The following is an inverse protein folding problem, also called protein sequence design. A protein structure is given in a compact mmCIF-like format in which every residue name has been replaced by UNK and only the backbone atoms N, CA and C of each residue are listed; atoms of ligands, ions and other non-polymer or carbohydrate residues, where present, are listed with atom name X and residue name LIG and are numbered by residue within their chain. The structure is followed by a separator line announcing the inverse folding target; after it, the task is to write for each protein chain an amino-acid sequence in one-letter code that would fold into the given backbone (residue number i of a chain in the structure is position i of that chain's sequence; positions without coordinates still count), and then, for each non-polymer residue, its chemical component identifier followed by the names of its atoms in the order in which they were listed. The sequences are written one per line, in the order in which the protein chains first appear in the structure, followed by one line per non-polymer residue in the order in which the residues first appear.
data_IF_039079734743
#
_entry.id   IF_039079734743
#
_cell.length_a   1.000
_cell.length_b   1.000
_cell.length_c   1.000
_cell.angle_alpha   90.00
_cell.angle_beta   90.00
_cell.angle_gamma   90.00
#
_symmetry.space_group_name_H-M   'P 1'
#
loop_
_entity.id
_entity.type
_entity.pdbx_description
1 polymer ?
#
# COMPACT_ATOMS: atom_id res chain seq x y z
N UNK A 1 9.30 -21.93 -46.77
CA UNK A 1 8.35 -21.59 -46.30
C UNK A 1 7.93 -19.97 -46.34
N UNK A 2 7.00 -19.66 -47.09
CA UNK A 2 6.66 -18.11 -46.76
C UNK A 2 7.16 -17.42 -45.37
N UNK A 3 8.12 -16.69 -44.65
CA UNK A 3 8.32 -15.87 -43.92
C UNK A 3 6.97 -15.35 -43.31
N UNK A 4 5.39 -15.68 -42.80
CA UNK A 4 5.05 -14.07 -42.45
C UNK A 4 5.10 -13.31 -41.30
N UNK A 5 5.33 -12.31 -41.83
CA UNK A 5 5.72 -11.44 -40.74
C UNK A 5 4.68 -11.40 -39.20
N UNK A 6 5.51 -11.37 -38.32
CA UNK A 6 4.17 -11.49 -37.14
C UNK A 6 4.65 -9.76 -36.53
N UNK A 7 3.26 -9.96 -36.04
CA UNK A 7 3.08 -8.14 -35.01
C UNK A 7 3.54 -8.47 -33.91
N UNK A 8 4.56 -7.91 -33.44
CA UNK A 8 5.59 -7.96 -32.62
C UNK A 8 4.75 -7.80 -31.21
N UNK A 9 3.53 -6.80 -30.36
CA UNK A 9 2.95 -6.92 -29.73
C UNK A 9 2.00 -8.50 -29.21
N UNK A 10 2.25 -9.25 -30.39
CA UNK A 10 1.41 -10.34 -30.26
C UNK A 10 2.26 -12.00 -30.42
N UNK A 11 3.83 -11.59 -30.36
CA UNK A 11 4.99 -11.92 -29.97
C UNK A 11 5.34 -12.64 -28.34
N UNK A 12 4.51 -13.62 -28.47
CA UNK A 12 5.39 -13.76 -26.54
C UNK A 12 6.48 -14.24 -26.17
N UNK A 13 7.25 -15.00 -27.34
CA UNK A 13 9.01 -14.92 -27.17
C UNK A 13 9.48 -13.60 -27.18
N UNK A 14 9.43 -12.26 -27.90
CA UNK A 14 10.01 -11.55 -28.15
C UNK A 14 9.16 -10.75 -26.57
N UNK A 15 7.85 -10.73 -26.35
CA UNK A 15 7.62 -9.79 -24.84
C UNK A 15 8.41 -10.22 -23.66
N UNK A 16 8.66 -11.70 -23.58
CA UNK A 16 9.52 -12.33 -22.70
C UNK A 16 10.92 -11.93 -22.75
N UNK A 17 11.18 -11.52 -24.16
CA UNK A 17 12.74 -11.25 -24.24
C UNK A 17 13.44 -9.92 -23.42
N UNK A 18 14.84 -9.50 -23.17
CA UNK A 18 15.28 -8.69 -22.62
C UNK A 18 14.91 -7.25 -22.82
N UNK A 19 15.13 -7.21 -24.20
CA UNK A 19 14.26 -6.06 -24.85
C UNK A 19 12.86 -5.82 -25.09
N UNK A 20 11.86 -6.63 -24.63
CA UNK A 20 10.93 -5.89 -24.35
C UNK A 20 10.51 -5.64 -22.90
N UNK A 21 11.73 -5.66 -22.18
CA UNK A 21 11.62 -4.92 -20.43
C UNK A 21 11.02 -3.85 -20.18
N UNK A 22 11.21 -2.69 -20.79
CA UNK A 22 10.37 -1.28 -21.19
C UNK A 22 9.21 -1.71 -21.22
N UNK A 23 8.49 -2.38 -21.99
CA UNK A 23 7.16 -2.89 -22.34
C UNK A 23 6.71 -3.28 -21.02
N UNK A 24 7.27 -4.72 -20.53
CA UNK A 24 6.48 -5.35 -19.34
C UNK A 24 6.58 -4.33 -17.99
N UNK A 25 7.64 -3.58 -17.67
CA UNK A 25 7.78 -2.48 -16.70
C UNK A 25 6.59 -1.37 -16.68
N UNK A 26 6.30 -0.62 -18.11
CA UNK A 26 5.43 0.02 -18.64
C UNK A 26 3.83 -0.99 -18.65
N UNK A 27 3.63 -2.16 -18.82
CA UNK A 27 2.49 -2.48 -18.78
C UNK A 27 2.13 -3.02 -17.08
N UNK A 28 2.70 -2.83 -16.27
CA UNK A 28 2.97 -3.28 -14.74
C UNK A 28 2.17 -1.58 -13.78
N UNK A 29 2.57 -0.61 -15.24
CA UNK A 29 1.86 0.86 -14.19
C UNK A 29 0.45 1.15 -15.33
N UNK A 30 0.41 0.56 -16.47
CA UNK A 30 -0.95 0.73 -16.81
C UNK A 30 -2.07 -0.12 -16.67
N UNK A 31 -2.24 -1.25 -16.30
CA UNK A 31 -2.78 -2.46 -16.05
C UNK A 31 -3.90 -1.70 -14.60
N UNK A 32 -3.06 -1.97 -13.57
CA UNK A 32 -3.49 -1.44 -12.31
C UNK A 32 -4.27 0.22 -12.29
N UNK A 33 -3.65 1.47 -13.18
CA UNK A 33 -3.89 2.20 -13.62
C UNK A 33 -5.99 2.29 -14.08
N UNK A 34 -5.38 0.96 -15.28
CA UNK A 34 -7.03 0.82 -15.48
C UNK A 34 -7.49 0.84 -14.89
N UNK A 35 -7.59 -0.56 -14.31
CA UNK A 35 -8.57 -1.07 -12.83
C UNK A 35 -8.65 -0.35 -12.09
N UNK A 36 -8.04 0.73 -11.37
CA UNK A 36 -8.83 1.79 -10.54
C UNK A 36 -9.67 2.70 -11.09
N UNK A 37 -8.90 3.08 -12.12
CA UNK A 37 -9.83 4.05 -13.20
C UNK A 37 -11.51 3.09 -13.45
N UNK A 38 -11.52 2.35 -13.37
CA UNK A 38 -12.83 1.96 -13.79
C UNK A 38 -13.36 0.96 -12.41
N UNK A 39 -12.86 0.99 -11.07
CA UNK A 39 -13.14 0.53 -10.23
C UNK A 39 -13.90 1.97 -9.80
N UNK A 40 -13.88 2.96 -9.87
CA UNK A 40 -13.68 4.74 -9.58
C UNK A 40 -13.02 4.55 -8.28
N UNK A 41 -11.89 3.89 -8.16
CA UNK A 41 -10.57 3.54 -6.81
C UNK A 41 -9.75 5.56 -6.70
N UNK A 42 -10.32 6.56 -5.50
CA UNK A 42 -9.64 7.46 -5.71
C UNK A 42 -8.27 7.34 -5.15
N UNK A 43 -8.40 6.58 -4.26
CA UNK A 43 -6.92 6.49 -2.69
C UNK A 43 -7.58 5.45 -1.51
N UNK A 44 -6.31 5.45 -1.05
CA UNK A 44 -6.37 4.09 -0.67
C UNK A 44 -5.73 3.95 0.68
N UNK A 45 -5.66 3.65 1.94
CA UNK A 45 -5.15 3.66 3.29
C UNK A 45 -4.37 1.79 3.52
N UNK A 46 -3.29 1.67 3.26
CA UNK A 46 -2.10 0.74 3.12
C UNK A 46 -1.89 0.21 4.00
N UNK A 47 -1.77 -1.23 4.64
CA UNK A 47 -1.60 -1.72 5.22
C UNK A 47 -0.82 -2.98 5.40
N UNK A 48 0.73 -2.05 5.75
CA UNK A 48 1.81 -3.53 5.40
C UNK A 48 1.97 -4.26 7.29
N UNK A 49 2.63 -5.18 6.93
CA UNK A 49 3.03 -6.70 8.20
C UNK A 49 3.49 -7.44 7.88
N UNK A 50 4.00 -8.53 8.52
CA UNK A 50 4.22 -9.56 8.27
C UNK A 50 3.47 -10.63 7.81
N UNK A 51 3.39 -11.75 6.46
CA UNK A 51 2.84 -12.51 6.11
C UNK A 51 3.00 -13.83 7.20
N UNK A 52 3.33 -13.72 8.32
CA UNK A 52 3.88 -14.57 9.60
C UNK A 52 2.78 -15.17 10.72
N UNK A 53 2.06 -13.80 10.76
CA UNK A 53 0.92 -13.42 11.64
C UNK A 53 -0.20 -13.56 11.38
N UNK A 54 -0.18 -14.84 12.14
CA UNK A 54 -1.94 -15.71 12.02
C UNK A 54 -2.59 -14.72 12.97
N UNK A 55 -3.77 -15.35 13.26
CA UNK A 55 -5.00 -15.36 13.94
C UNK A 55 -4.40 -15.80 15.38
N UNK A 56 -4.10 -17.10 15.56
CA UNK A 56 -3.10 -17.69 16.74
C UNK A 56 -1.95 -17.76 16.43
N UNK A 57 -1.25 -17.71 17.94
CA UNK A 57 -0.47 -17.33 18.51
C UNK A 57 0.21 -16.20 19.40
N UNK A 58 1.94 -16.01 19.61
CA UNK A 58 1.64 -15.04 20.34
C UNK A 58 1.44 -13.27 19.61
N UNK A 59 1.49 -13.41 18.62
CA UNK A 59 1.45 -12.27 18.12
C UNK A 59 0.28 -12.11 16.98
N UNK A 60 -1.06 -13.21 17.40
CA UNK A 60 -2.55 -13.18 17.37
C UNK A 60 -3.28 -12.16 17.55
N UNK A 61 -3.08 -11.95 18.24
CA UNK A 61 -3.48 -10.25 18.71
C UNK A 61 -3.49 -8.95 17.46
N UNK A 62 -2.61 -8.63 16.94
CA UNK A 62 -2.15 -7.86 15.41
C UNK A 62 -2.69 -8.24 14.47
N UNK A 63 -3.25 -9.44 14.38
CA UNK A 63 -4.31 -9.87 13.79
C UNK A 63 -5.48 -9.95 13.24
N UNK A 64 -5.58 -9.73 14.68
CA UNK A 64 -7.22 -9.33 14.63
C UNK A 64 -7.77 -7.55 15.02
N UNK A 65 -6.67 -7.12 15.15
CA UNK A 65 -6.53 -5.76 15.58
C UNK A 65 -6.55 -5.07 14.04
N UNK A 66 -5.82 -5.65 13.00
CA UNK A 66 -5.63 -5.06 11.52
C UNK A 66 -6.94 -5.32 10.70
N UNK A 67 -7.47 -6.88 11.48
CA UNK A 67 -9.01 -6.75 10.88
C UNK A 67 -10.08 -5.89 11.07
N UNK A 68 -9.87 -5.59 12.76
CA UNK A 68 -10.89 -4.59 13.04
C UNK A 68 -10.52 -3.77 12.54
N UNK A 69 -9.31 -2.83 12.14
CA UNK A 69 -9.05 -1.51 12.31
C UNK A 69 -9.45 -1.23 10.52
N UNK A 70 -9.09 -2.48 9.82
CA UNK A 70 -9.38 -2.42 7.96
C UNK A 70 -11.24 -2.67 8.34
N UNK A 71 -11.78 -3.54 8.87
CA UNK A 71 -13.08 -3.06 9.04
C UNK A 71 -13.78 -1.86 9.21
N UNK A 72 -13.25 -1.16 10.67
CA UNK A 72 -13.59 0.34 11.10
C UNK A 72 -13.69 1.41 9.67
N UNK A 73 -12.29 1.31 9.19
CA UNK A 73 -12.29 2.37 8.16
C UNK A 73 -13.06 2.14 6.93
N UNK A 74 -13.17 0.57 6.64
CA UNK A 74 -14.13 0.08 5.36
C UNK A 74 -15.20 0.95 5.91
N UNK A 75 -15.77 0.45 6.66
CA UNK A 75 -17.57 0.52 6.99
C UNK A 75 -17.69 2.45 6.51
N UNK A 76 -16.53 3.26 7.41
CA UNK A 76 -16.41 4.37 7.16
C UNK A 76 -16.53 5.03 5.55
N UNK A 77 -15.43 4.61 4.75
CA UNK A 77 -14.95 4.57 3.59
C UNK A 77 -16.22 4.35 2.61
N UNK A 78 -17.22 3.54 3.05
CA UNK A 78 -18.79 3.09 2.20
C UNK A 78 -19.28 3.97 2.74
N UNK A 79 -19.48 4.82 4.01
CA UNK A 79 -20.47 5.74 4.25
C UNK A 79 -20.12 7.30 3.74
N UNK A 80 -18.79 7.30 2.95
CA UNK A 80 -18.13 8.28 2.49
C UNK A 80 -18.50 8.29 0.66
N UNK A 81 -19.07 7.66 -0.17
CA UNK A 81 -18.89 6.63 -1.50
C UNK A 81 -20.35 7.24 -1.90
N UNK A 82 -19.49 8.56 -2.86
CA UNK A 82 -20.76 9.26 -3.36
C UNK A 82 -20.26 8.64 -5.12
N UNK A 83 -20.16 7.71 -5.49
CA UNK A 83 -19.90 7.22 -6.96
C UNK A 83 -18.33 6.89 -6.91
N UNK A 84 -17.33 7.39 -6.53
CA UNK A 84 -16.25 7.49 -6.11
C UNK A 84 -15.62 6.66 -4.50
N UNK A 85 -14.68 5.85 -5.21
CA UNK A 85 -14.07 5.27 -3.55
C UNK A 85 -12.98 6.09 -2.96
N UNK A 86 -13.07 6.43 -1.51
CA UNK A 86 -11.68 6.87 -0.93
C UNK A 86 -11.93 5.83 0.12
N UNK A 87 -10.48 6.24 0.28
CA UNK A 87 -9.67 5.31 1.46
C UNK A 87 -9.83 3.70 1.62
N UNK A 88 -9.70 2.88 0.36
CA UNK A 88 -9.59 1.54 0.02
C UNK A 88 -8.63 1.39 0.58
N UNK A 89 -8.65 -0.14 1.04
CA UNK A 89 -8.18 -0.90 2.17
C UNK A 89 -7.38 -1.54 1.17
N UNK A 90 -5.39 -0.98 1.13
CA UNK A 90 -5.24 -1.64 0.30
C UNK A 90 -3.73 -2.37 1.09
N UNK A 91 -3.45 -3.68 0.48
CA UNK A 91 -1.96 -4.51 0.75
C UNK A 91 -1.65 -5.25 0.05
N UNK A 92 -0.46 -6.00 0.44
CA UNK A 92 0.37 -6.79 -0.62
C UNK A 92 -0.08 -8.19 -0.43
N UNK A 93 -1.34 -8.71 -0.11
CA UNK A 93 -2.70 -9.70 -0.79
C UNK A 93 -1.73 -10.77 -0.24
N UNK A 94 -0.63 -10.98 0.36
CA UNK A 94 -0.73 -12.38 1.03
C UNK A 94 -1.18 -12.71 2.35
N UNK A 95 -0.69 -13.51 2.92
CA UNK A 95 -1.00 -14.07 4.21
C UNK A 95 -0.84 -12.73 5.45
N UNK A 96 -0.97 -13.55 6.35
CA UNK A 96 -0.88 -12.62 8.05
C UNK A 96 -1.48 -11.25 7.86
N UNK A 97 -0.73 -10.08 8.35
CA UNK A 97 -1.67 -9.16 8.40
C UNK A 97 -2.12 -8.67 7.29
N UNK A 98 -1.71 -8.57 5.80
CA UNK A 98 -1.97 -8.44 4.68
C UNK A 98 -3.43 -9.27 4.75
N UNK A 99 -3.66 -10.24 5.06
CA UNK A 99 -4.84 -11.19 4.69
C UNK A 99 -6.00 -10.67 5.90
N UNK A 100 -5.03 -10.66 7.26
CA UNK A 100 -6.22 -9.83 8.44
C UNK A 100 -6.88 -8.19 7.63
N UNK A 101 -5.83 -7.23 7.09
CA UNK A 101 -6.26 -6.11 6.42
C UNK A 101 -7.61 -6.69 4.86
N UNK A 102 -7.63 -7.60 4.39
CA UNK A 102 -8.54 -7.92 3.19
C UNK A 102 -9.53 -8.18 3.74
N UNK A 103 -9.45 -9.35 4.67
CA UNK A 103 -10.82 -9.92 5.50
C UNK A 103 -11.28 -8.60 6.02
N UNK A 104 -10.93 -8.12 6.91
CA UNK A 104 -11.70 -6.77 7.48
C UNK A 104 -12.41 -6.16 6.93
N UNK A 105 -11.89 -5.81 5.47
CA UNK A 105 -12.80 -4.83 4.52
C UNK A 105 -14.04 -6.05 3.82
N UNK A 106 -13.81 -7.22 3.90
CA UNK A 106 -14.96 -8.12 3.13
C UNK A 106 -15.95 -8.21 4.53
N UNK A 107 -15.22 -8.64 5.93
CA UNK A 107 -16.31 -8.30 6.60
C UNK A 107 -17.01 -6.79 7.18
N UNK A 108 -16.77 -6.00 6.56
CA UNK A 108 -17.44 -5.17 6.07
C UNK A 108 -18.11 -4.78 4.63
N UNK A 109 -18.14 -5.82 4.07
CA UNK A 109 -18.87 -5.97 2.90
C UNK A 109 -18.07 -4.84 1.61
N UNK A 110 -16.99 -4.18 1.89
CA UNK A 110 -16.42 -3.06 1.30
C UNK A 110 -15.41 -4.00 0.12
N UNK A 111 -14.93 -3.26 -0.89
CA UNK A 111 -13.71 -3.83 -1.35
C UNK A 111 -12.33 -3.54 -1.11
N UNK A 112 -11.35 -4.00 -1.69
CA UNK A 112 -10.00 -3.92 -0.97
C UNK A 112 -9.17 -4.70 -2.36
N UNK A 113 -7.51 -3.87 -2.01
CA UNK A 113 -6.61 -4.03 -3.17
C UNK A 113 -5.69 -5.24 -2.46
N UNK A 114 -5.19 -6.14 -3.68
CA UNK A 114 -4.10 -6.84 -2.88
C UNK A 114 -2.98 -6.36 -4.18
N UNK A 115 -1.42 -5.99 -4.10
CA UNK A 115 -0.75 -5.63 -4.66
C UNK A 115 0.29 -6.62 -4.60
N UNK A 116 0.12 -8.15 -5.37
CA UNK A 116 1.03 -9.30 -4.81
C UNK A 116 2.44 -9.15 -5.18
N UNK A 117 3.43 -9.73 -5.13
CA UNK A 117 4.50 -9.71 -5.94
C UNK A 117 4.95 -11.41 -6.45
N UNK A 118 5.48 -11.53 -7.55
CA UNK A 118 5.70 -12.98 -8.11
C UNK A 118 7.00 -13.41 -7.19
N UNK A 119 6.75 -14.17 -5.77
CA UNK A 119 8.07 -14.43 -5.43
C UNK A 119 8.35 -16.50 -5.99
N UNK A 120 9.89 -16.62 -5.61
CA UNK A 120 10.11 -18.00 -6.02
C UNK A 120 9.71 -19.31 -5.19
N UNK A 121 9.10 -18.84 -4.39
CA UNK A 121 7.98 -19.31 -3.16
C UNK A 121 6.47 -18.66 -3.49
N UNK A 122 5.92 -19.77 -4.36
CA UNK A 122 4.01 -19.11 -4.58
C UNK A 122 3.63 -18.66 -2.96
N UNK A 123 3.63 -17.83 -3.20
CA UNK A 123 2.40 -16.91 -2.10
C UNK A 123 1.50 -16.41 -3.23
N UNK A 124 0.65 -17.42 -2.90
CA UNK A 124 -1.08 -16.94 -3.34
C UNK A 124 -1.70 -16.17 -2.76
N UNK A 125 -2.44 -15.12 -3.79
CA UNK A 125 -3.51 -14.15 -2.92
C UNK A 125 -4.46 -14.39 -2.15
N UNK A 126 -4.10 -13.73 -0.96
CA UNK A 126 -5.48 -14.36 0.17
C UNK A 126 -6.91 -14.35 -0.78
N UNK A 127 -7.78 -14.99 0.10
CA UNK A 127 -9.24 -14.95 -0.28
C UNK A 127 -10.19 -13.86 -0.41
N UNK A 128 -9.55 -12.69 0.40
CA UNK A 128 -10.85 -11.29 0.94
C UNK A 128 -10.54 -10.70 -0.33
N UNK A 129 -9.20 -10.07 -0.82
CA UNK A 129 -9.08 -9.57 -1.74
C UNK A 129 -10.43 -9.56 -2.87
N UNK A 130 -10.52 -8.16 -3.13
CA UNK A 130 -11.65 -8.36 -4.28
C UNK A 130 -10.82 -8.34 -5.69
N UNK A 131 -11.69 -9.38 -6.78
CA UNK A 131 -10.95 -9.93 -7.63
C UNK A 131 -10.09 -9.33 -8.56
N UNK A 132 -11.02 -7.88 -8.91
CA UNK A 132 -10.80 -7.06 -10.47
C UNK A 132 -9.89 -6.17 -9.75
N UNK A 133 -9.75 -6.20 -8.57
CA UNK A 133 -8.33 -5.23 -7.98
C UNK A 133 -7.07 -6.42 -7.02
N UNK A 134 -6.66 -7.77 -7.28
CA UNK A 134 -6.09 -8.50 -7.36
C UNK A 134 -4.52 -8.22 -8.47
N UNK A 135 -3.50 -7.72 -8.19
CA UNK A 135 -2.43 -7.54 -9.04
C UNK A 135 -1.31 -8.84 -8.64
N UNK A 136 -0.49 -8.79 -9.74
CA UNK A 136 1.06 -9.40 -9.31
C UNK A 136 1.68 -9.01 -10.29
N UNK A 137 2.80 -8.30 -9.20
CA UNK A 137 3.88 -7.87 -10.00
C UNK A 137 5.58 -8.42 -9.65
N UNK A 138 6.14 -8.72 -11.47
CA UNK A 138 7.50 -9.01 -11.64
C UNK A 138 8.13 -8.15 -11.16
N UNK A 139 7.99 -6.56 -11.08
CA UNK A 139 8.85 -5.73 -10.56
C UNK A 139 8.77 -4.95 -9.05
N UNK A 140 9.56 -5.04 -8.46
CA UNK A 140 9.54 -4.42 -6.95
C UNK A 140 9.46 -3.16 -6.77
N UNK A 141 10.25 -2.29 -7.52
CA UNK A 141 9.68 -0.85 -7.49
C UNK A 141 8.34 -0.68 -8.48
N UNK A 142 7.57 -1.28 -9.45
CA UNK A 142 6.13 -0.84 -10.10
C UNK A 142 5.51 -1.27 -8.62
N UNK A 143 5.48 -2.20 -8.07
CA UNK A 143 4.58 -2.32 -6.63
C UNK A 143 4.95 -1.37 -5.67
N UNK A 144 5.77 -1.11 -5.39
CA UNK A 144 6.47 0.20 -4.37
C UNK A 144 5.63 1.65 -5.05
N UNK A 145 5.75 2.33 -6.70
CA UNK A 145 5.26 2.88 -6.74
C UNK A 145 3.57 3.12 -6.66
N UNK A 146 2.87 1.63 -6.98
CA UNK A 146 1.46 1.56 -6.32
C UNK A 146 1.21 1.98 -5.31
N UNK A 147 2.11 1.00 -4.16
CA UNK A 147 1.47 1.57 -2.91
C UNK A 147 1.75 3.14 -2.31
N UNK A 148 2.70 3.80 -2.92
CA UNK A 148 2.76 5.11 -2.45
C UNK A 148 2.09 6.08 -3.28
N UNK A 149 1.61 5.57 -4.55
CA UNK A 149 0.99 6.67 -5.59
C UNK A 149 -0.53 6.86 -5.00
N UNK A 150 -1.28 6.13 -4.70
CA UNK A 150 -2.63 6.07 -3.75
C UNK A 150 -2.74 6.40 -2.26
N UNK A 151 -1.77 6.42 -1.74
CA UNK A 151 -1.50 6.35 -0.11
C UNK A 151 -2.04 7.63 0.00
N UNK A 152 -3.31 7.60 1.20
CA UNK A 152 -3.55 8.66 2.31
C UNK A 152 -3.06 8.65 3.69
N UNK A 153 -3.17 7.12 3.78
CA UNK A 153 -2.50 6.68 5.61
C UNK A 153 -2.01 5.57 4.97
N UNK A 154 -0.45 5.37 5.84
CA UNK A 154 -0.06 4.50 5.95
C UNK A 154 -0.40 3.82 7.56
N UNK A 155 -0.67 2.34 7.52
CA UNK A 155 -0.94 1.66 9.06
C UNK A 155 0.54 0.08 9.00
N UNK A 156 1.61 0.41 9.62
CA UNK A 156 2.28 -0.70 9.81
C UNK A 156 2.58 -1.26 11.17
N UNK A 157 2.39 -2.80 10.76
CA UNK A 157 2.04 -3.74 11.73
C UNK A 157 3.12 -4.45 11.74
N UNK A 158 3.43 -5.40 13.13
CA UNK A 158 5.07 -5.72 13.22
C UNK A 158 5.46 -6.61 12.35
N UNK A 159 6.62 -6.73 11.85
CA UNK A 159 7.19 -7.58 10.50
C UNK A 159 8.34 -7.53 10.18
N UNK A 160 8.29 -8.56 9.33
CA UNK A 160 10.45 -8.68 8.75
C UNK A 160 10.60 -7.30 7.92
N UNK A 161 11.90 -7.89 7.03
CA UNK A 161 12.35 -6.78 6.35
C UNK A 161 11.83 -6.29 5.67
N UNK A 162 10.53 -7.20 4.53
CA UNK A 162 9.76 -6.22 3.68
C UNK A 162 9.27 -5.48 4.31
N UNK A 163 8.42 -5.33 5.49
CA UNK A 163 7.74 -4.75 5.95
C UNK A 163 8.79 -3.30 6.40
N UNK A 164 9.92 -3.25 6.25
CA UNK A 164 10.79 -2.25 7.00
C UNK A 164 10.99 -1.85 5.60
N UNK A 165 11.18 -1.94 4.35
CA UNK A 165 11.77 -1.67 3.26
C UNK A 165 10.63 -0.99 2.64
N UNK A 166 9.46 -1.08 2.85
CA UNK A 166 8.29 -0.29 2.84
C UNK A 166 7.94 1.08 3.63
N UNK A 167 8.55 0.37 4.87
CA UNK A 167 8.23 1.74 5.98
C UNK A 167 9.63 2.62 5.87
N UNK A 168 10.74 2.31 5.26
CA UNK A 168 11.80 3.24 5.57
C UNK A 168 11.55 3.88 4.02
N UNK A 169 11.22 2.96 3.20
CA UNK A 169 11.23 3.96 1.78
C UNK A 169 9.98 5.29 2.27
N UNK A 170 8.61 5.11 2.50
CA UNK A 170 7.88 5.92 2.91
C UNK A 170 8.18 7.13 3.36
N UNK A 171 8.68 6.92 4.56
CA UNK A 171 9.56 7.54 5.70
C UNK A 171 10.68 8.52 5.01
N UNK A 172 11.62 7.97 3.96
CA UNK A 172 12.77 8.64 3.23
C UNK A 172 11.46 9.35 2.25
N UNK A 173 10.72 9.45 1.73
CA UNK A 173 9.87 9.65 0.55
C UNK A 173 9.32 10.97 1.43
N UNK A 174 8.72 11.02 2.61
CA UNK A 174 8.17 12.34 3.30
C UNK A 174 9.13 13.44 3.89
N UNK A 175 10.22 12.58 4.48
CA UNK A 175 11.21 13.33 4.87
C UNK A 175 12.24 13.99 3.95
N UNK A 176 12.36 13.67 3.05
CA UNK A 176 12.57 14.49 1.58
C UNK A 176 11.52 15.47 1.04
N UNK A 177 10.41 15.45 1.29
CA UNK A 177 8.84 15.97 0.36
C UNK A 177 9.17 15.48 -0.59
N UNK A 178 9.16 14.10 -1.06
CA UNK A 178 9.05 13.79 -2.35
C UNK A 178 7.62 12.77 -2.74
N UNK A 179 6.64 12.83 -1.81
CA UNK A 179 5.22 12.91 -1.31
C UNK A 179 4.98 14.08 -1.78
N UNK A 180 3.34 14.32 -2.75
CA UNK A 180 2.31 15.11 -2.80
C UNK A 180 2.23 15.78 -1.94
N UNK A 181 1.72 15.11 -0.99
CA UNK A 181 1.28 15.32 0.89
C UNK A 181 1.62 14.52 1.51
N UNK A 182 1.60 15.29 2.79
CA UNK A 182 2.07 14.64 4.01
C UNK A 182 0.52 13.79 3.97
N UNK A 183 1.13 12.49 4.48
CA UNK A 183 0.45 11.05 5.06
C UNK A 183 0.62 10.48 6.42
N UNK A 184 -0.61 10.34 6.85
CA UNK A 184 -0.10 9.83 8.37
C UNK A 184 0.40 8.15 8.34
N UNK A 185 1.29 8.36 9.13
CA UNK A 185 1.96 7.14 9.23
C UNK A 185 1.89 6.64 10.87
N UNK A 186 1.01 5.49 10.69
CA UNK A 186 0.74 4.60 12.06
C UNK A 186 1.44 3.53 12.10
N UNK A 187 2.66 3.62 13.78
CA UNK A 187 3.36 1.99 13.45
C UNK A 187 2.73 1.81 14.73
N UNK A 188 2.02 0.51 13.98
CA UNK A 188 1.17 -0.05 15.53
C UNK A 188 1.95 -1.14 15.90
N UNK A 189 1.50 -1.42 17.49
CA UNK A 189 2.26 -2.09 18.73
C UNK A 189 3.38 -1.74 18.68
N UNK A 190 3.54 -0.58 19.31
CA UNK A 190 4.70 0.19 19.87
C UNK A 190 5.76 0.01 20.68
N UNK A 191 5.24 -1.23 21.55
CA UNK A 191 6.76 -2.07 22.28
C UNK A 191 7.39 -2.69 20.75
N UNK A 192 6.94 -3.41 19.83
CA UNK A 192 7.55 -4.07 19.01
C UNK A 192 8.62 -3.06 18.25
N UNK A 193 7.93 -2.14 17.96
CA UNK A 193 8.61 -1.14 17.08
C UNK A 193 9.92 -0.48 18.11
N UNK A 194 9.63 0.03 19.03
CA UNK A 194 10.31 0.75 20.35
C UNK A 194 11.69 -0.82 20.26
N UNK A 195 11.47 -2.13 20.21
CA UNK A 195 12.60 -3.05 20.56
C UNK A 195 13.28 -2.87 19.22
N UNK A 196 12.21 -3.04 17.58
CA UNK A 196 12.89 -3.12 16.63
C UNK A 196 13.86 -2.10 15.84
N UNK A 197 13.53 -0.88 16.44
CA UNK A 197 14.14 0.13 15.54
C UNK A 197 14.28 1.34 16.79
N UNK A 198 15.87 1.01 16.62
CA UNK A 198 16.20 2.69 17.88
C UNK A 198 16.02 3.97 17.00
N UNK A 199 14.81 4.43 17.39
CA UNK A 199 14.76 5.46 16.32
C UNK A 199 15.65 6.69 17.42
N UNK A 200 15.65 6.53 18.58
CA UNK A 200 16.62 7.72 19.84
C UNK A 200 18.01 7.67 19.20
N UNK A 201 18.52 6.32 18.80
CA UNK A 201 20.23 5.73 18.54
C UNK A 201 20.52 6.83 17.38
N UNK A 202 19.02 6.58 16.07
CA UNK A 202 19.38 7.38 14.69
C UNK A 202 19.56 8.91 15.35
N UNK A 203 18.38 9.24 16.31
CA UNK A 203 18.06 10.95 16.11
C UNK A 203 19.72 11.23 17.00
N UNK A 204 20.56 10.45 17.99
CA UNK A 204 21.69 10.79 18.80
C UNK A 204 22.85 10.79 18.02
N UNK A 205 22.67 9.86 16.77
CA UNK A 205 23.80 9.93 16.05
C UNK A 205 24.06 10.62 14.76
N UNK A 206 22.55 11.63 14.94
CA UNK A 206 22.37 13.18 13.88
C UNK A 206 22.39 12.29 12.47
N UNK A 207 21.90 10.89 12.18
CA UNK A 207 21.27 9.98 10.75
C UNK A 207 19.63 10.66 10.66
N UNK A 208 18.91 11.38 11.44
CA UNK A 208 17.60 11.64 11.44
C UNK A 208 17.28 12.81 12.32
N UNK A 209 16.58 14.08 11.91
CA UNK A 209 16.63 14.93 13.10
C UNK A 209 15.10 14.97 13.78
N UNK A 210 15.41 15.75 14.80
CA UNK A 210 13.62 15.88 15.90
C UNK A 210 12.74 16.10 14.96
N UNK A 211 12.45 16.36 13.49
CA UNK A 211 11.60 16.35 13.16
C UNK A 211 10.74 15.49 12.32
N UNK A 212 11.99 14.68 12.13
CA UNK A 212 11.27 13.52 11.51
C UNK A 212 10.71 12.36 12.83
N UNK A 213 10.94 12.56 13.92
CA UNK A 213 10.31 11.94 14.31
C UNK A 213 8.35 12.32 14.51
N UNK A 214 8.01 13.56 13.99
CA UNK A 214 6.78 13.82 13.82
C UNK A 214 6.36 13.06 12.54
N UNK A 215 7.07 12.43 11.56
CA UNK A 215 6.42 11.52 10.78
C UNK A 215 5.65 10.62 10.62
N UNK A 216 5.66 9.70 12.20
CA UNK A 216 4.74 8.79 12.19
C UNK A 216 4.82 8.85 13.52
N UNK A 217 3.54 8.21 13.80
CA UNK A 217 2.80 7.89 15.37
C UNK A 217 2.25 6.58 15.69
N UNK A 218 2.91 6.26 17.19
CA UNK A 218 2.77 4.59 17.73
C UNK A 218 1.34 4.51 17.88
N UNK A 219 0.70 3.26 17.67
CA UNK A 219 -0.61 2.77 18.33
C UNK A 219 -0.73 1.46 18.58
N UNK A 220 -1.70 1.03 19.47
CA UNK A 220 -1.51 -0.13 20.11
C UNK A 220 -2.88 -0.57 20.34
N UNK A 221 -4.23 0.06 19.71
CA UNK A 221 -5.68 -0.76 19.30
C UNK A 221 -6.56 -0.34 18.11
N UNK A 222 -7.10 -1.01 17.62
CA UNK A 222 -7.75 -0.46 16.31
C UNK A 222 -8.88 0.81 16.70
N UNK A 223 -9.40 0.81 17.51
CA UNK A 223 -10.80 1.77 18.11
C UNK A 223 -9.67 3.22 17.95
N UNK A 224 -8.99 3.63 18.47
CA UNK A 224 -8.07 4.93 18.27
C UNK A 224 -7.30 4.93 17.10
N UNK A 225 -6.53 3.89 16.66
CA UNK A 225 -5.97 4.09 15.36
C UNK A 225 -7.25 4.62 14.55
N UNK A 226 -8.41 3.89 14.34
CA UNK A 226 -9.52 4.69 13.42
C UNK A 226 -10.34 6.14 13.73
N UNK A 227 -10.05 6.31 15.13
CA UNK A 227 -10.50 7.65 15.38
C UNK A 227 -9.25 8.64 14.90
N UNK A 228 -8.01 8.21 15.28
CA UNK A 228 -6.65 8.69 15.05
C UNK A 228 -6.71 9.36 13.44
N UNK A 229 -6.71 8.37 12.24
CA UNK A 229 -7.08 8.49 10.95
C UNK A 229 -7.96 9.38 10.45
N UNK A 230 -9.57 9.03 11.23
CA UNK A 230 -10.54 9.75 10.50
C UNK A 230 -10.54 11.10 10.57
N UNK A 231 -9.45 11.63 11.66
CA UNK A 231 -9.34 12.72 12.35
C UNK A 231 -8.35 13.49 11.30
N UNK A 232 -7.24 12.91 11.00
CA UNK A 232 -6.22 13.39 10.17
C UNK A 232 -6.95 13.16 8.80
N UNK A 233 -7.87 12.44 8.18
CA UNK A 233 -7.85 12.48 6.96
C UNK A 233 -9.18 13.44 6.46
N UNK A 234 -9.98 13.28 7.47
CA UNK A 234 -11.71 13.91 7.36
C UNK A 234 -12.29 13.49 6.27
N UNK A 235 -13.23 14.36 6.10
CA UNK A 235 -14.26 13.70 4.29
C UNK A 235 -13.68 14.18 3.33
N UNK A 236 -13.21 13.27 2.33
CA UNK A 236 -12.70 13.88 1.09
C UNK A 236 -13.18 14.92 0.38
N UNK A 237 -12.36 15.68 -0.10
CA UNK A 237 -12.46 16.92 -0.81
C UNK A 237 -13.73 16.97 -1.85
N UNK A 238 -15.02 17.78 -1.87
CA UNK A 238 -15.94 17.72 -2.66
C UNK A 238 -15.53 17.59 -4.62
N UNK A 239 -14.06 18.41 -4.80
CA UNK A 239 -13.69 18.98 -5.72
C UNK A 239 -12.74 18.37 -6.79
N UNK A 240 -11.73 17.34 -5.79
CA UNK A 240 -10.58 16.95 -6.57
C UNK A 240 -10.66 15.65 -7.45
N UNK A 241 -10.51 15.66 -8.56
CA UNK A 241 -10.95 14.51 -9.97
C UNK A 241 -9.44 14.11 -9.51
N UNK A 242 -9.66 12.76 -9.66
CA UNK A 242 -8.35 12.01 -9.46
C UNK A 242 -7.58 12.42 -10.82
N UNK A 243 -6.64 13.39 -10.32
CA UNK A 243 -5.13 13.82 -11.49
C UNK A 243 -4.55 12.08 -11.61
N UNK A 244 -4.46 11.35 -12.32
CA UNK A 244 -3.82 10.02 -12.84
C UNK A 244 -2.99 10.83 -13.56
N UNK A 245 -3.30 12.10 -14.47
CA UNK A 245 -2.81 12.53 -15.56
C UNK A 245 -1.65 13.25 -15.15
N UNK A 246 -1.48 14.28 -13.76
CA UNK A 246 -0.52 15.09 -13.49
C UNK A 246 0.03 15.18 -12.14
N UNK A 247 1.31 13.90 -11.97
CA UNK A 247 2.51 13.99 -11.43
C UNK A 247 2.97 15.49 -11.70
N UNK A 248 2.45 16.88 -11.23
CA UNK A 248 3.40 17.93 -11.15
C UNK A 248 3.83 17.92 -10.62
N UNK A 249 5.44 17.21 -11.34
CA UNK A 249 6.80 18.12 -10.44
C UNK A 249 6.98 19.27 -10.67
N UNK A 250 6.74 19.93 -9.30
CA UNK A 250 7.31 20.92 -9.51
C UNK A 250 8.94 20.97 -9.93
N UNK A 251 9.45 20.92 -11.07
CA UNK A 251 11.05 20.62 -11.21
C UNK A 251 11.53 22.17 -10.84
N UNK A 252 12.27 21.97 -9.83
CA UNK A 252 12.44 23.12 -8.91
C UNK A 252 13.57 23.98 -9.69
N UNK A 253 13.52 25.09 -10.31
CA UNK A 253 14.14 25.78 -10.37
C UNK A 253 15.29 25.46 -10.40
N UNK A 254 16.83 25.22 -10.97
CA UNK A 254 18.41 25.31 -10.55
C UNK A 254 18.62 26.66 -10.75
#
# INVERSE_FOLDING_TARGET
KPVHPHVAYLDEMFLASDEARPLRILSEYLDPLQAFRHAHIRDTIVFFGSARVGDEGPMGHYYREARELSRLLTQWSMSLARGTHHYVVCSGGGGGIMEAANRGAADAGGRSIGLNISLPREQRPNPYVTPELTFEFHYFFMRKLWFAHLARALVVFPGGFGTLDELTEVLTLAQTAKLERRIPILLFGSEYWHEVINFKAMLKYGMIDEQDMALFEFVDAAAPAFERLRSLLGPPDAGETPDFAHSRTRVGKI
#
